data_IF_026347477576
#
_entry.id   IF_026347477576
#
_cell.length_a   1.000
_cell.length_b   1.000
_cell.length_c   1.000
_cell.angle_alpha   90.00
_cell.angle_beta   90.00
_cell.angle_gamma   90.00
#
_symmetry.space_group_name_H-M   'P 1'
#
loop_
_entity.id
_entity.type
_entity.pdbx_description
1 polymer ?
#
# COMPACT_ATOMS: atom_id res chain seq x y z
N UNK A 1 -14.45 -5.72 -3.95
CA UNK A 1 -12.81 -6.30 -4.25
C UNK A 1 -11.63 -5.90 -3.70
N UNK A 2 -10.79 -6.72 -3.85
CA UNK A 2 -9.60 -6.73 -3.36
C UNK A 2 -8.43 -6.20 -4.72
N UNK A 3 -7.85 -4.53 -4.55
CA UNK A 3 -7.09 -4.62 -5.89
C UNK A 3 -5.75 -4.44 -5.37
N UNK A 4 -4.72 -5.11 -5.93
CA UNK A 4 -3.25 -4.77 -5.57
C UNK A 4 -3.28 -3.71 -6.77
N UNK A 5 -2.00 -2.33 -6.48
CA UNK A 5 -2.01 -1.29 -7.11
C UNK A 5 -0.28 -1.13 -7.07
N UNK A 6 0.04 -1.33 -8.04
CA UNK A 6 1.40 -1.74 -8.29
C UNK A 6 2.11 -0.13 -9.23
N UNK A 7 3.27 0.21 -9.34
CA UNK A 7 3.70 1.46 -9.77
C UNK A 7 5.12 2.21 -9.62
N UNK A 8 5.91 2.53 -10.37
CA UNK A 8 6.95 3.63 -10.42
C UNK A 8 6.61 4.41 -9.12
N UNK A 9 7.88 5.45 -8.65
CA UNK A 9 7.95 6.50 -8.35
C UNK A 9 7.34 7.66 -9.12
N UNK A 10 6.16 8.39 -8.46
CA UNK A 10 5.24 9.47 -9.13
C UNK A 10 4.63 9.10 -10.22
N UNK A 11 4.19 7.88 -10.38
CA UNK A 11 3.63 6.95 -11.32
C UNK A 11 2.25 7.26 -11.83
N UNK A 12 1.56 7.90 -10.43
CA UNK A 12 -0.20 8.27 -10.61
C UNK A 12 -0.45 7.00 -9.49
N UNK A 13 0.22 5.69 -9.29
CA UNK A 13 -0.46 4.82 -8.63
C UNK A 13 -1.91 5.12 -7.35
N UNK A 14 -1.63 6.34 -6.38
CA UNK A 14 -1.78 6.57 -5.39
C UNK A 14 -3.38 7.33 -5.71
N UNK A 15 -2.87 7.95 -6.33
CA UNK A 15 -4.37 8.71 -7.56
C UNK A 15 -5.39 7.56 -7.78
N UNK A 16 -4.69 6.71 -8.99
CA UNK A 16 -5.39 6.17 -9.76
C UNK A 16 -6.51 5.11 -8.43
N UNK A 17 -5.38 4.78 -7.57
CA UNK A 17 -6.00 4.01 -6.56
C UNK A 17 -7.37 4.24 -5.75
N UNK A 18 -7.25 6.05 -5.64
CA UNK A 18 -7.82 6.66 -4.69
C UNK A 18 -9.66 6.72 -5.34
N UNK A 19 -9.16 6.81 -6.86
CA UNK A 19 -10.23 6.95 -7.70
C UNK A 19 -11.01 5.38 -7.71
N UNK A 20 -9.99 4.66 -8.21
CA UNK A 20 -11.04 3.66 -7.90
C UNK A 20 -11.68 2.99 -7.26
N UNK A 21 -11.06 3.02 -5.33
CA UNK A 21 -11.96 2.67 -4.89
C UNK A 21 -12.98 3.51 -4.52
N UNK A 22 -12.62 4.95 -4.38
CA UNK A 22 -14.34 5.46 -4.53
C UNK A 22 -15.25 5.07 -5.77
N UNK A 23 -14.99 4.44 -6.35
CA UNK A 23 -15.82 3.96 -7.51
C UNK A 23 -16.63 2.89 -7.06
N UNK A 24 -15.48 2.08 -6.52
CA UNK A 24 -16.19 1.42 -5.74
C UNK A 24 -16.86 0.67 -4.52
N UNK A 25 -16.33 2.02 -3.44
CA UNK A 25 -17.44 2.20 -2.71
C UNK A 25 -18.88 2.84 -2.80
N UNK A 26 -19.75 2.44 -2.02
CA UNK A 26 -21.13 2.64 -1.92
C UNK A 26 -21.15 4.25 -2.13
N UNK A 27 -22.40 4.67 -2.56
CA UNK A 27 -22.53 6.18 -2.67
C UNK A 27 -22.66 6.70 -0.79
N UNK A 28 -21.91 8.40 -0.75
CA UNK A 28 -21.99 8.57 0.97
C UNK A 28 -21.34 7.55 1.82
N UNK A 29 -20.96 6.70 1.65
CA UNK A 29 -20.19 5.55 2.82
C UNK A 29 -19.02 5.80 3.17
N UNK A 30 -18.48 6.63 4.32
CA UNK A 30 -17.31 6.57 4.48
C UNK A 30 -15.97 5.76 3.83
N UNK A 31 -15.09 6.16 3.31
CA UNK A 31 -13.60 5.42 3.33
C UNK A 31 -12.64 5.72 3.76
N UNK A 32 -11.73 4.85 4.45
CA UNK A 32 -10.45 5.02 5.35
C UNK A 32 -9.34 5.06 4.01
N UNK A 33 -8.05 5.96 4.55
CA UNK A 33 -7.02 5.88 3.85
C UNK A 33 -6.24 5.81 5.28
N UNK A 34 -4.96 4.97 4.89
CA UNK A 34 -4.41 3.97 6.00
C UNK A 34 -3.12 4.78 5.36
N UNK A 35 -2.34 5.62 6.00
CA UNK A 35 -1.17 6.23 5.41
C UNK A 35 -0.02 5.88 6.52
N UNK A 36 0.75 4.41 6.10
CA UNK A 36 1.63 4.15 6.57
C UNK A 36 3.00 4.86 6.52
N UNK A 37 3.70 6.04 6.02
CA UNK A 37 4.55 6.56 5.53
C UNK A 37 4.93 6.98 7.07
N UNK A 38 5.91 7.83 7.79
CA UNK A 38 7.05 8.87 8.52
C UNK A 38 5.98 9.85 9.05
N UNK A 39 5.87 10.24 9.54
CA UNK A 39 5.07 11.38 9.82
C UNK A 39 5.32 12.55 9.30
N UNK A 40 5.00 13.57 8.70
CA UNK A 40 5.41 14.96 7.93
C UNK A 40 6.19 15.47 8.69
N UNK A 41 6.59 15.51 10.47
CA UNK A 41 7.56 16.57 11.00
C UNK A 41 8.93 16.60 10.42
N UNK A 42 9.87 15.82 9.68
CA UNK A 42 11.27 15.68 9.43
C UNK A 42 11.03 16.64 7.98
N UNK A 43 10.63 16.44 7.29
CA UNK A 43 10.50 16.21 5.87
C UNK A 43 9.34 17.46 4.96
N UNK A 44 9.97 18.59 4.32
CA UNK A 44 9.16 19.34 3.64
C UNK A 44 8.27 19.21 2.74
N UNK A 45 9.22 18.57 1.77
CA UNK A 45 8.92 17.92 0.51
C UNK A 45 7.87 16.69 0.40
N UNK A 46 7.57 16.16 1.73
CA UNK A 46 6.95 14.72 2.38
C UNK A 46 5.80 15.52 2.44
N UNK A 47 6.11 16.36 3.53
CA UNK A 47 4.64 17.32 4.34
C UNK A 47 3.88 18.07 3.33
N UNK A 48 4.35 18.38 2.36
CA UNK A 48 3.80 18.92 0.65
C UNK A 48 2.77 17.99 0.32
N UNK A 49 3.58 16.86 -0.15
CA UNK A 49 3.04 15.79 -1.04
C UNK A 49 1.44 15.54 0.01
N UNK A 50 1.80 14.91 1.29
CA UNK A 50 0.72 14.68 2.21
C UNK A 50 -0.28 15.83 2.43
N UNK A 51 -0.35 16.57 2.01
CA UNK A 51 -0.53 17.83 2.30
C UNK A 51 -1.94 17.87 0.88
N UNK A 52 -1.19 17.57 -0.39
CA UNK A 52 -1.95 17.97 -1.69
C UNK A 52 -2.51 16.49 -2.33
N UNK A 53 -2.08 15.69 -1.10
CA UNK A 53 -3.34 14.08 -1.06
C UNK A 53 -4.36 14.45 -0.47
N UNK A 54 -3.87 15.07 1.00
CA UNK A 54 -5.10 15.40 1.65
C UNK A 54 -6.21 16.29 1.40
N UNK A 55 -5.88 17.23 0.36
CA UNK A 55 -6.63 18.43 -0.29
C UNK A 55 -7.70 17.66 -1.32
N UNK A 56 -6.95 16.53 -2.40
CA UNK A 56 -7.45 16.09 -2.94
C UNK A 56 -8.43 15.15 -2.70
N UNK A 57 -8.64 14.55 -1.37
CA UNK A 57 -9.94 13.46 -0.99
C UNK A 57 -11.06 14.43 -0.85
N UNK A 58 -12.31 14.32 -0.83
CA UNK A 58 -13.51 14.61 -0.65
C UNK A 58 -13.45 14.74 1.17
N UNK A 59 -14.57 14.91 1.82
CA UNK A 59 -15.13 14.78 2.90
C UNK A 59 -15.23 13.06 3.57
N UNK A 60 -15.50 12.43 2.52
CA UNK A 60 -15.86 10.94 2.71
C UNK A 60 -14.16 10.41 3.51
N UNK A 61 -13.14 10.71 3.18
CA UNK A 61 -12.21 10.30 3.59
C UNK A 61 -11.54 10.54 5.16
N UNK A 62 -11.66 9.39 6.00
CA UNK A 62 -11.02 9.34 6.90
C UNK A 62 -9.68 8.47 7.00
N UNK A 63 -8.14 9.63 7.53
CA UNK A 63 -7.05 9.41 7.45
C UNK A 63 -6.78 8.87 8.78
N UNK A 64 -5.96 7.86 8.82
CA UNK A 64 -5.52 7.05 9.81
C UNK A 64 -3.95 7.01 9.28
N UNK A 65 -3.19 7.27 10.28
CA UNK A 65 -1.28 7.47 10.24
C UNK A 65 -1.61 6.23 11.04
N UNK A 66 -0.51 5.45 10.60
CA UNK A 66 -0.12 3.90 11.37
C UNK A 66 0.27 2.39 10.69
N UNK A 67 1.11 2.23 10.95
CA UNK A 67 1.93 1.01 10.70
C UNK A 67 1.28 -0.40 10.97
N UNK A 68 0.42 -0.50 12.02
CA UNK A 68 -0.53 -1.72 12.29
C UNK A 68 -1.64 -1.65 11.60
N UNK A 69 -1.26 -1.92 9.95
CA UNK A 69 -2.39 -2.14 8.98
C UNK A 69 -3.23 -3.61 9.13
N UNK A 70 -2.31 -4.40 9.48
CA UNK A 70 -3.27 -5.70 10.20
C UNK A 70 -4.41 -5.59 11.03
N UNK A 71 -4.40 -4.54 12.59
CA UNK A 71 -5.42 -4.11 13.39
C UNK A 71 -6.48 -3.25 12.74
N UNK A 72 -5.93 -2.09 11.83
CA UNK A 72 -7.11 -1.54 11.31
C UNK A 72 -8.30 -2.13 10.08
N UNK A 73 -7.32 -3.07 9.75
CA UNK A 73 -8.37 -4.16 8.56
C UNK A 73 -9.68 -4.69 9.39
N UNK A 74 -8.77 -5.41 10.71
CA UNK A 74 -9.74 -6.35 11.40
C UNK A 74 -10.93 -5.32 12.19
N UNK A 75 -10.74 -4.53 12.26
CA UNK A 75 -11.30 -3.30 13.41
C UNK A 75 -12.70 -3.30 12.75
N UNK A 76 -12.65 -2.84 11.64
CA UNK A 76 -13.76 -2.26 10.78
C UNK A 76 -13.63 -2.52 9.03
N UNK A 77 -14.76 -3.56 8.58
CA UNK A 77 -14.75 -3.44 6.89
C UNK A 77 -15.41 -2.54 6.28
N UNK A 78 -15.11 -0.98 6.31
CA UNK A 78 -15.10 0.00 5.45
C UNK A 78 -14.46 -0.12 4.34
N UNK A 79 -14.68 0.84 3.07
CA UNK A 79 -13.83 0.72 1.99
C UNK A 79 -12.23 1.27 2.26
N UNK A 80 -11.29 0.53 2.50
CA UNK A 80 -9.77 0.79 2.61
C UNK A 80 -8.99 1.21 1.56
N UNK A 81 -8.23 2.35 1.45
CA UNK A 81 -7.09 2.35 1.27
C UNK A 81 -5.57 2.20 1.89
N UNK A 82 -4.90 1.48 1.61
CA UNK A 82 -3.51 1.69 2.19
C UNK A 82 -2.42 1.99 1.12
N UNK A 83 -1.78 3.41 1.60
CA UNK A 83 -0.81 3.90 1.19
C UNK A 83 0.78 3.84 1.92
N UNK A 84 1.49 3.60 1.94
CA UNK A 84 2.31 2.48 0.93
C UNK A 84 2.28 1.23 1.66
N UNK A 85 2.58 -0.14 1.22
CA UNK A 85 2.87 -1.39 1.32
C UNK A 85 4.56 -1.25 1.33
N UNK A 86 5.34 -0.68 0.67
CA UNK A 86 6.78 -0.40 0.67
C UNK A 86 7.28 0.30 1.79
N UNK A 87 6.43 1.10 2.62
CA UNK A 87 7.03 2.22 3.64
C UNK A 87 6.15 1.21 5.01
N UNK A 88 4.73 0.69 4.87
CA UNK A 88 4.51 -0.37 5.73
C UNK A 88 5.84 -1.25 5.64
N UNK A 89 6.11 -2.42 4.80
CA UNK A 89 7.37 -2.84 4.97
C UNK A 89 8.65 -2.89 5.63
N UNK A 90 9.09 -1.01 5.03
CA UNK A 90 10.19 -0.61 6.00
C UNK A 90 10.13 -0.43 7.42
N UNK A 91 8.69 0.12 7.50
CA UNK A 91 8.84 0.00 9.24
C UNK A 91 8.34 -1.50 10.37
N UNK A 92 8.04 -2.44 9.52
CA UNK A 92 8.26 -3.91 9.53
C UNK A 92 9.32 -4.39 9.90
N UNK A 93 10.71 -3.89 8.49
CA UNK A 93 12.23 -4.55 8.54
C UNK A 93 12.87 -3.37 9.73
N UNK A 94 12.40 -2.40 10.10
CA UNK A 94 12.68 -1.36 11.44
C UNK A 94 12.98 -2.19 12.94
N UNK A 95 11.31 -2.73 13.00
CA UNK A 95 11.00 -3.38 14.41
C UNK A 95 11.72 -4.74 15.13
N UNK A 96 11.93 -5.34 13.22
CA UNK A 96 12.67 -6.18 13.62
C UNK A 96 13.89 -6.91 13.07
N UNK A 97 14.74 -5.21 13.35
CA UNK A 97 15.74 -5.67 13.21
C UNK A 97 16.64 -6.70 11.62
N UNK A 98 15.38 -6.46 10.47
CA UNK A 98 15.37 -7.23 9.83
C UNK A 98 16.17 -6.53 8.41
N UNK A 99 16.97 -5.55 8.39
CA UNK A 99 18.22 -5.37 8.15
C UNK A 99 19.39 -5.80 8.40
N UNK A 100 19.71 -6.17 9.42
CA UNK A 100 20.59 -6.92 10.00
C UNK A 100 20.51 -8.11 10.03
N UNK A 101 19.51 -8.36 9.53
CA UNK A 101 19.40 -10.49 9.79
C UNK A 101 17.71 -11.31 10.32
N UNK A 102 17.12 -10.10 11.13
CA UNK A 102 15.88 -10.47 11.49
C UNK A 102 14.81 -10.89 10.59
N UNK A 103 14.01 -11.12 11.13
CA UNK A 103 12.98 -11.56 10.16
C UNK A 103 11.37 -11.09 10.39
N UNK A 104 11.21 -10.61 8.82
CA UNK A 104 9.39 -10.56 9.11
C UNK A 104 8.69 -10.95 8.74
N UNK A 105 8.94 -12.47 9.20
CA UNK A 105 7.60 -13.51 8.51
C UNK A 105 5.91 -13.11 9.27
N UNK A 106 6.18 -13.53 11.19
CA UNK A 106 5.32 -12.98 11.28
C UNK A 106 4.26 -11.72 10.83
N UNK A 107 5.09 -10.45 10.78
CA UNK A 107 4.01 -9.41 10.24
C UNK A 107 3.52 -9.61 8.89
N UNK A 108 4.31 -10.19 7.99
CA UNK A 108 4.16 -10.61 6.89
C UNK A 108 2.52 -11.46 7.08
N UNK A 109 2.64 -12.55 7.87
CA UNK A 109 1.82 -13.24 7.68
C UNK A 109 0.43 -12.83 8.35
N UNK A 110 0.83 -11.77 9.55
CA UNK A 110 -0.36 -11.56 10.12
C UNK A 110 -1.19 -10.13 9.30
N UNK A 111 -0.29 -8.99 8.19
CA UNK A 111 -1.00 -8.44 7.34
C UNK A 111 -1.73 -9.37 6.04
N UNK A 112 -1.46 -10.54 5.64
CA UNK A 112 -1.45 -11.54 4.74
C UNK A 112 -3.45 -11.90 5.24
N UNK A 113 -3.18 -12.65 6.40
CA UNK A 113 -3.90 -12.64 6.96
C UNK A 113 -5.09 -11.88 7.54
N UNK A 114 -4.82 -10.64 7.44
CA UNK A 114 -5.60 -9.90 7.46
C UNK A 114 -6.49 -9.18 6.30
N UNK A 115 -5.70 -9.02 5.46
CA UNK A 115 -5.87 -8.96 3.88
C UNK A 115 -7.36 -10.15 3.11
N UNK A 116 -6.30 -11.31 3.65
CA UNK A 116 -7.49 -12.32 2.97
C UNK A 116 -8.90 -12.27 3.70
N UNK A 117 -9.17 -12.05 4.97
CA UNK A 117 -10.36 -12.05 5.78
C UNK A 117 -10.89 -10.27 5.80
N UNK A 118 -10.30 -9.49 4.91
CA UNK A 118 -10.93 -8.19 4.73
C UNK A 118 -12.12 -8.43 3.81
N UNK A 119 -13.93 -7.64 4.02
CA UNK A 119 -14.90 -8.04 3.48
C UNK A 119 -15.42 -6.83 2.57
N UNK A 120 -14.65 -5.49 2.81
CA UNK A 120 -14.95 -4.37 2.04
C UNK A 120 -13.95 -4.48 0.82
N UNK A 121 -14.39 -3.55 0.16
CA UNK A 121 -13.60 -2.96 -0.88
C UNK A 121 -12.37 -2.48 -0.51
N UNK A 122 -11.06 -2.50 -0.81
CA UNK A 122 -9.97 -2.74 -1.04
C UNK A 122 -8.69 -2.29 -1.77
N UNK A 123 -7.84 -1.40 -1.45
CA UNK A 123 -6.96 -0.76 -2.45
C UNK A 123 -5.31 -0.85 -1.85
N UNK A 124 -4.40 -2.21 -1.95
CA UNK A 124 -3.28 -2.01 -1.69
C UNK A 124 -2.29 -0.95 -2.56
N UNK A 125 -1.77 0.14 -1.99
CA UNK A 125 -0.74 0.67 -3.02
C UNK A 125 0.14 0.10 -2.72
N UNK A 126 1.05 -0.06 -3.74
CA UNK A 126 2.94 -0.81 -3.44
C UNK A 126 3.50 -0.35 -4.45
N UNK A 127 5.09 -0.22 -4.83
CA UNK A 127 6.54 0.46 -5.43
C UNK A 127 5.87 -1.33 -5.83
N UNK A 128 6.43 -0.93 -7.02
CA UNK A 128 7.30 -1.60 -8.07
C UNK A 128 8.72 -1.84 -7.99
N UNK A 129 9.23 -2.69 -7.39
CA UNK A 129 11.05 -2.57 -7.85
C UNK A 129 11.49 -3.22 -8.48
N UNK A 130 11.14 -3.77 -9.53
CA UNK A 130 11.64 -5.33 -9.40
C UNK A 130 11.80 -4.41 -11.21
N UNK A 131 11.38 -3.50 -11.82
CA UNK A 131 11.99 -3.24 -13.30
C UNK A 131 13.02 -2.09 -13.14
N UNK A 132 13.61 -2.53 -12.08
CA UNK A 132 15.04 -1.33 -12.22
C UNK A 132 16.21 -2.08 -11.96
N UNK A 133 17.15 -1.54 -12.09
CA UNK A 133 18.91 -2.26 -12.02
C UNK A 133 18.88 -2.63 -10.25
N UNK A 134 19.39 -3.70 -9.89
CA UNK A 134 19.73 -4.19 -8.98
C UNK A 134 20.34 -3.23 -8.39
N UNK A 135 19.91 -2.91 -6.96
CA UNK A 135 20.06 -2.10 -5.92
C UNK A 135 21.45 -2.17 -5.36
N UNK A 136 22.62 -1.08 -5.02
CA UNK A 136 23.70 -1.36 -4.60
C UNK A 136 24.27 -1.50 -3.72
N UNK A 137 23.39 -1.28 -2.42
CA UNK A 137 23.47 -1.62 -1.66
C UNK A 137 22.71 -2.89 -0.93
N UNK A 138 23.53 -3.48 -0.04
CA UNK A 138 22.87 -4.99 0.70
C UNK A 138 20.84 -4.86 1.21
N UNK A 139 20.94 -2.99 1.73
CA UNK A 139 20.08 -3.00 2.25
C UNK A 139 18.95 -2.57 1.42
N UNK A 140 19.31 -2.07 0.20
CA UNK A 140 18.63 -2.10 -0.89
C UNK A 140 18.06 -3.05 -1.94
N UNK A 141 18.91 -4.01 -1.85
CA UNK A 141 18.56 -6.02 -2.23
C UNK A 141 17.71 -6.17 -1.81
N UNK A 142 17.84 -6.41 -0.01
CA UNK A 142 17.10 -7.10 0.59
C UNK A 142 15.88 -6.43 0.79
N UNK A 143 15.71 -5.22 0.79
CA UNK A 143 14.36 -4.34 0.53
C UNK A 143 13.42 -4.86 -0.67
N UNK A 144 14.42 -4.97 -2.06
CA UNK A 144 13.78 -5.19 -3.02
C UNK A 144 12.95 -6.78 -3.27
N UNK A 145 13.88 -7.43 -2.49
CA UNK A 145 13.48 -8.66 -2.41
C UNK A 145 12.17 -9.22 -1.84
N UNK A 146 12.29 -8.47 -0.65
CA UNK A 146 11.06 -8.14 0.98
C UNK A 146 9.56 -8.04 -0.06
N UNK A 147 10.09 -6.84 -0.76
CA UNK A 147 8.87 -6.56 -1.24
C UNK A 147 8.55 -7.12 -2.47
N UNK A 148 9.21 -7.21 -3.23
CA UNK A 148 8.59 -8.24 -4.37
C UNK A 148 8.62 -9.65 -4.29
N UNK A 149 8.48 -10.04 -3.08
CA UNK A 149 8.23 -11.25 -2.54
C UNK A 149 6.80 -11.19 -1.69
N UNK A 150 6.89 -10.05 -1.38
CA UNK A 150 5.09 -9.42 -0.56
C UNK A 150 4.27 -8.98 -1.85
N UNK A 151 4.69 -8.32 -2.89
CA UNK A 151 4.03 -7.97 -3.88
C UNK A 151 3.19 -9.26 -4.21
N UNK A 152 3.68 -10.62 -4.77
CA UNK A 152 3.54 -11.40 -5.04
C UNK A 152 2.58 -12.20 -4.32
N UNK A 153 2.49 -12.15 -3.34
CA UNK A 153 2.07 -12.78 -2.35
C UNK A 153 0.40 -11.94 -2.00
N UNK A 154 0.58 -10.84 -2.03
CA UNK A 154 -0.75 -9.60 -2.32
C UNK A 154 -1.16 -10.17 -3.39
N UNK A 155 -0.64 -10.21 -4.71
CA UNK A 155 -1.01 -10.16 -6.08
C UNK A 155 -2.18 -11.54 -6.12
N UNK A 156 -1.96 -12.52 -5.26
CA UNK A 156 -2.32 -14.28 -5.07
C UNK A 156 -4.12 -13.32 -5.00
N UNK A 157 -3.87 -13.04 -3.37
CA UNK A 157 -4.95 -12.95 -2.82
C UNK A 157 -6.11 -11.76 -3.36
N UNK A 158 -5.52 -10.55 -4.41
CA UNK A 158 -6.21 -10.03 -5.03
C UNK A 158 -7.13 -10.19 -5.80
N UNK A 159 -7.92 -10.20 -5.85
CA UNK A 159 -9.11 -9.92 -7.14
C UNK A 159 -8.33 -9.30 -8.63
N UNK A 160 -7.72 -8.17 -8.53
CA UNK A 160 -7.34 -7.38 -9.33
C UNK A 160 -5.68 -7.17 -9.16
N UNK A 161 -5.21 -7.10 -10.20
CA UNK A 161 -3.75 -6.31 -9.87
C UNK A 161 -3.60 -4.77 -11.07
N UNK A 162 -3.58 -3.79 -10.72
CA UNK A 162 -2.79 -3.19 -11.97
C UNK A 162 -1.60 -2.37 -11.86
N UNK A 163 -0.75 -2.21 -12.91
CA UNK A 163 0.32 -1.39 -12.93
C UNK A 163 0.27 -0.24 -13.21
N UNK A 164 0.43 1.12 -12.77
CA UNK A 164 0.20 2.17 -12.97
C UNK A 164 1.35 3.05 -13.59
N UNK A 165 1.54 3.12 -14.81
CA UNK A 165 2.68 3.84 -15.42
C UNK A 165 2.03 5.03 -16.13
N UNK A 166 2.50 6.68 -15.59
CA UNK A 166 2.58 7.69 -16.40
C UNK A 166 0.88 8.11 -16.16
N UNK A 167 0.53 7.48 -15.00
CA UNK A 167 -0.92 7.56 -15.04
C UNK A 167 -1.79 6.94 -15.45
N UNK A 168 -0.93 5.85 -16.48
CA UNK A 168 -2.70 4.99 -16.74
C UNK A 168 -2.37 3.33 -16.09
N UNK A 169 -3.44 3.33 -15.76
CA UNK A 169 -3.66 1.58 -15.85
C UNK A 169 -3.34 0.36 -16.67
N UNK A 170 -2.82 -0.22 -16.32
CA UNK A 170 -2.29 -1.48 -17.12
C UNK A 170 -2.70 -2.67 -16.12
N UNK A 171 -3.62 -3.50 -16.41
CA UNK A 171 -4.48 -4.39 -15.79
C UNK A 171 -3.07 -5.90 -15.90
N UNK A 172 -2.80 -6.64 -14.82
CA UNK A 172 -2.03 -7.38 -14.83
C UNK A 172 -2.94 -8.88 -14.39
N UNK A 173 -4.00 -8.39 -13.62
CA UNK A 173 -4.84 -9.69 -13.20
C UNK A 173 -6.16 -8.63 -13.03
N UNK A 174 -7.14 -9.42 -13.67
CA UNK A 174 -8.29 -9.24 -13.69
C UNK A 174 -9.06 -10.18 -12.82
N UNK A 175 -10.02 -9.79 -11.75
CA UNK A 175 -11.15 -10.55 -11.63
C UNK A 175 -11.51 -11.59 -12.60
N UNK A 176 -12.07 -12.63 -11.96
CA UNK A 176 -13.01 -13.89 -12.87
C UNK A 176 -14.32 -13.91 -12.74
#
# INVERSE_FOLDING_TARGET
MRTLVLGGIRSGKSQWAETALAAEAADAQPMRYLATGPSPADDPEWAARVTAHRERRQDRWETVETTDVATQLRTQPIATLVDDVGSWLTAAMDRSDAWAGGSIAADVDDLLGAVDGFSAPLALVSPEVGLTVVPATDAGRRFADELGTLNQRLAALCDRVVLVVAGQPLAVKEPA
#
